data_IF_926859651059
#
_entry.id   IF_926859651059
#
_cell.length_a   1.000
_cell.length_b   1.000
_cell.length_c   1.000
_cell.angle_alpha   90.00
_cell.angle_beta   90.00
_cell.angle_gamma   90.00
#
_symmetry.space_group_name_H-M   'P 1'
#
loop_
_entity.id
_entity.type
_entity.pdbx_description
1 polymer ?
#
# COMPACT_ATOMS: atom_id res chain seq x y z
N UNK A 1 -1.00 -16.16 3.88
CA UNK A 1 -1.69 -14.53 4.37
C UNK A 1 -2.47 -13.96 2.82
N UNK A 2 -3.48 -14.97 2.04
CA UNK A 2 -3.49 -14.06 0.44
C UNK A 2 -5.46 -14.00 0.44
N UNK A 3 -6.01 -14.32 1.44
CA UNK A 3 -7.26 -14.95 0.96
C UNK A 3 -8.17 -13.40 2.37
N UNK A 4 -7.40 -13.24 3.19
CA UNK A 4 -8.16 -12.17 3.71
C UNK A 4 -8.15 -11.18 3.67
N UNK A 5 -6.82 -10.54 2.59
CA UNK A 5 -6.76 -8.49 2.01
C UNK A 5 -7.79 -8.81 1.21
N UNK A 6 -8.05 -9.78 -0.34
CA UNK A 6 -8.79 -9.75 -0.75
C UNK A 6 -10.29 -9.61 -0.82
N UNK A 7 -10.84 -10.55 0.37
CA UNK A 7 -12.30 -10.13 1.00
C UNK A 7 -12.27 -8.99 1.72
N UNK A 8 -11.30 -8.69 2.42
CA UNK A 8 -11.63 -6.88 3.34
C UNK A 8 -11.73 -5.91 2.67
N UNK A 9 -11.00 -6.03 1.11
CA UNK A 9 -11.43 -5.14 0.20
C UNK A 9 -12.63 -5.08 -0.83
N UNK A 10 -13.33 -6.56 -0.88
CA UNK A 10 -15.05 -6.32 -1.58
C UNK A 10 -16.13 -5.97 -0.17
N UNK A 11 -15.23 -6.31 1.09
CA UNK A 11 -16.20 -5.98 2.01
C UNK A 11 -16.38 -4.70 2.30
N UNK A 12 -15.13 -3.88 2.22
CA UNK A 12 -15.70 -2.64 2.57
C UNK A 12 -15.87 -1.58 1.52
N UNK A 13 -15.94 -2.35 0.23
CA UNK A 13 -16.87 -1.59 -1.16
C UNK A 13 -18.19 -1.80 -0.29
N UNK A 14 -18.99 -2.33 -0.01
CA UNK A 14 -20.35 -2.24 -0.21
C UNK A 14 -21.02 -1.46 1.06
N UNK A 15 -20.33 -1.37 2.15
CA UNK A 15 -20.98 -0.28 3.06
C UNK A 15 -20.31 1.12 2.66
N UNK A 16 -19.33 1.24 1.85
CA UNK A 16 -18.64 2.87 1.69
C UNK A 16 -19.57 3.44 -0.37
N UNK A 17 -20.03 1.96 -0.65
CA UNK A 17 -21.16 2.38 -1.78
C UNK A 17 -22.85 2.81 -1.10
N UNK A 18 -22.82 2.47 -0.42
CA UNK A 18 -24.24 2.52 0.83
C UNK A 18 -23.85 4.37 1.19
N UNK A 19 -22.58 4.20 1.81
CA UNK A 19 -22.82 5.89 2.18
C UNK A 19 -22.38 7.14 1.58
N UNK A 20 -21.63 6.48 0.30
CA UNK A 20 -22.23 7.53 -0.71
C UNK A 20 -23.50 7.78 -1.55
N UNK A 21 -24.41 6.76 -1.72
CA UNK A 21 -25.49 6.78 -1.92
C UNK A 21 -26.63 7.74 -1.27
N UNK A 22 -26.43 7.23 0.26
CA UNK A 22 -27.10 8.11 1.24
C UNK A 22 -26.64 9.26 1.74
N UNK A 23 -25.23 10.13 1.05
CA UNK A 23 -24.87 10.94 0.94
C UNK A 23 -25.03 12.21 0.32
N UNK A 24 -25.35 11.51 -1.14
CA UNK A 24 -26.32 12.19 -2.23
C UNK A 24 -27.16 12.57 -2.14
N UNK A 25 -28.14 11.62 -1.32
CA UNK A 25 -29.27 11.48 -1.65
C UNK A 25 -30.11 12.79 -0.15
N UNK A 26 -28.79 13.05 0.51
CA UNK A 26 -29.12 13.81 1.87
C UNK A 26 -28.82 14.88 1.30
N UNK A 27 -27.68 15.59 0.49
CA UNK A 27 -27.10 16.40 0.04
C UNK A 27 -27.80 17.13 -1.01
N UNK A 28 -28.84 16.27 -1.56
CA UNK A 28 -29.89 16.77 -2.92
C UNK A 28 -31.02 17.26 -2.06
N UNK A 29 -31.37 16.46 -1.26
CA UNK A 29 -32.92 16.81 -0.55
C UNK A 29 -32.51 18.06 0.54
N UNK A 30 -31.14 17.98 1.15
CA UNK A 30 -31.07 19.39 1.99
C UNK A 30 -30.97 20.93 0.98
N UNK A 31 -30.50 20.17 -0.79
CA UNK A 31 -30.01 21.77 -1.55
C UNK A 31 -31.56 22.01 -1.87
N UNK A 32 -32.68 21.50 -1.86
CA UNK A 32 -34.21 21.72 -2.25
C UNK A 32 -34.49 22.51 -1.20
N UNK A 33 -34.42 22.09 0.40
CA UNK A 33 -34.53 22.98 1.49
C UNK A 33 -33.82 24.09 1.94
N UNK A 34 -32.74 24.36 0.70
CA UNK A 34 -31.91 25.61 1.36
C UNK A 34 -32.40 26.68 0.34
N UNK A 35 -32.16 28.05 0.59
CA UNK A 35 -32.53 29.02 -0.67
C UNK A 35 -31.34 28.64 -1.86
N UNK A 36 -31.86 29.12 -3.31
CA UNK A 36 -31.11 29.32 -4.24
C UNK A 36 -29.56 29.60 -4.19
N UNK A 37 -28.78 30.55 -2.73
CA UNK A 37 -27.63 30.86 -2.41
C UNK A 37 -27.11 29.94 -1.75
N UNK A 38 -27.96 29.15 -0.67
CA UNK A 38 -27.10 28.38 0.35
C UNK A 38 -26.97 27.08 -0.78
N UNK A 39 -27.34 26.73 -1.71
CA UNK A 39 -27.77 25.28 -2.12
C UNK A 39 -26.30 25.12 -2.97
N UNK A 40 -26.05 26.64 -3.76
CA UNK A 40 -24.89 27.21 -4.41
C UNK A 40 -23.63 26.83 -3.60
N UNK A 41 -23.55 27.78 -2.44
CA UNK A 41 -22.55 27.62 -1.79
C UNK A 41 -22.46 26.20 -1.20
N UNK A 42 -23.37 25.24 -1.20
CA UNK A 42 -23.27 23.69 -0.40
C UNK A 42 -22.46 23.22 -1.61
N UNK A 43 -22.50 23.09 -3.02
CA UNK A 43 -22.36 22.38 -4.21
C UNK A 43 -20.74 23.08 -3.71
N UNK A 44 -20.35 24.42 -4.16
CA UNK A 44 -19.41 24.70 -4.23
C UNK A 44 -17.91 24.13 -3.68
N UNK A 45 -18.77 24.30 -1.88
CA UNK A 45 -18.15 23.96 -1.15
C UNK A 45 -17.68 22.33 -1.24
N UNK A 46 -18.45 21.93 -1.53
CA UNK A 46 -18.75 20.00 -1.80
C UNK A 46 -17.78 19.94 -2.90
N UNK A 47 -17.37 20.58 -4.12
CA UNK A 47 -16.80 20.66 -5.17
C UNK A 47 -15.31 20.88 -4.42
N UNK A 48 -15.11 21.95 -4.09
CA UNK A 48 -13.58 22.44 -3.70
C UNK A 48 -12.87 21.36 -2.70
N UNK A 49 -13.76 20.77 -1.69
CA UNK A 49 -13.33 19.81 -0.71
C UNK A 49 -12.96 18.31 -1.92
N UNK A 50 -13.67 17.88 -2.48
CA UNK A 50 -13.13 16.72 -3.26
C UNK A 50 -11.85 17.37 -4.46
N UNK A 51 -11.71 18.23 -4.69
CA UNK A 51 -10.80 19.12 -5.33
C UNK A 51 -9.39 19.00 -4.86
N UNK A 52 -9.28 19.43 -3.22
CA UNK A 52 -8.37 19.74 -2.25
C UNK A 52 -7.86 17.93 -1.69
N UNK A 53 -8.92 17.31 -2.03
CA UNK A 53 -8.71 15.91 -1.69
C UNK A 53 -7.88 14.92 -2.69
N UNK A 54 -8.26 15.04 -4.01
CA UNK A 54 -7.62 15.21 -5.10
C UNK A 54 -6.46 15.81 -5.17
N UNK A 55 -6.37 16.79 -4.82
CA UNK A 55 -4.99 17.36 -4.99
C UNK A 55 -3.78 16.66 -3.80
N UNK A 56 -4.49 16.24 -2.59
CA UNK A 56 -3.76 15.64 -1.72
C UNK A 56 -3.56 14.28 -2.06
N UNK A 57 -4.18 13.36 -2.82
CA UNK A 57 -3.94 12.35 -3.35
C UNK A 57 -3.04 12.23 -4.43
N UNK A 58 -3.01 13.09 -5.16
CA UNK A 58 -1.93 13.26 -6.36
C UNK A 58 -0.90 13.64 -5.62
N UNK A 59 -0.06 14.59 -4.72
CA UNK A 59 0.61 15.02 -4.01
C UNK A 59 1.34 13.67 -3.55
N UNK A 60 0.31 13.02 -2.63
CA UNK A 60 1.09 11.63 -1.70
C UNK A 60 1.21 10.73 -2.91
N UNK A 61 0.46 10.43 -3.45
CA UNK A 61 0.95 9.70 -4.96
C UNK A 61 2.14 9.66 -5.45
N UNK A 62 2.86 11.29 -5.67
CA UNK A 62 4.36 11.37 -5.95
C UNK A 62 5.32 10.71 -4.85
N UNK A 63 5.02 10.90 -3.81
CA UNK A 63 5.96 10.31 -2.36
C UNK A 63 5.82 9.47 -2.43
N UNK A 64 4.57 8.52 -3.06
CA UNK A 64 4.22 6.86 -2.87
C UNK A 64 5.90 6.08 -4.08
N UNK A 65 4.86 7.23 -5.52
CA UNK A 65 6.09 6.98 -6.86
C UNK A 65 7.72 6.82 -6.47
N UNK A 66 7.75 7.87 -5.32
CA UNK A 66 9.28 7.71 -5.14
C UNK A 66 9.55 5.82 -5.16
N UNK A 67 9.48 5.04 -5.85
CA UNK A 67 9.82 3.50 -5.87
C UNK A 67 10.95 3.24 -4.53
N UNK A 68 12.29 4.48 -4.36
CA UNK A 68 12.52 4.24 -3.41
C UNK A 68 12.39 4.28 -1.97
N UNK A 69 12.02 5.27 -1.66
CA UNK A 69 11.45 5.56 -0.24
C UNK A 69 10.19 4.09 -0.08
N UNK A 70 9.55 3.70 -0.98
CA UNK A 70 9.17 2.47 -0.48
C UNK A 70 9.62 1.32 -0.38
N UNK A 71 10.72 1.02 -1.31
CA UNK A 71 11.69 -0.18 -1.15
C UNK A 71 12.57 -0.04 -0.21
N UNK A 72 13.02 0.99 0.40
CA UNK A 72 14.26 1.15 1.82
C UNK A 72 13.42 1.44 2.73
N UNK A 73 11.57 1.52 3.10
CA UNK A 73 10.92 1.83 3.86
C UNK A 73 10.67 -0.04 4.18
N UNK A 74 10.71 -1.06 3.17
CA UNK A 74 10.39 -1.97 3.32
C UNK A 74 11.60 -2.70 3.39
N UNK A 75 12.57 -2.25 3.17
CA UNK A 75 14.04 -3.23 3.46
C UNK A 75 14.15 -3.07 5.32
N UNK A 76 13.85 -1.60 5.58
CA UNK A 76 13.81 -1.39 7.13
C UNK A 76 13.11 -1.84 7.74
N UNK A 77 11.89 -2.15 7.11
CA UNK A 77 10.83 -2.69 8.39
C UNK A 77 10.57 -4.21 8.19
N UNK A 78 11.46 -5.24 7.00
CA UNK A 78 11.54 -6.60 7.09
C UNK A 78 13.13 -6.32 6.86
N UNK A 79 14.28 -6.34 7.53
CA UNK A 79 15.12 -6.79 7.34
C UNK A 79 15.90 -8.16 6.49
N UNK A 80 14.91 -8.91 7.06
CA UNK A 80 15.50 -10.59 6.77
C UNK A 80 14.21 -11.00 5.93
N UNK A 81 13.50 -10.07 4.91
CA UNK A 81 12.83 -10.62 3.99
C UNK A 81 13.38 -10.64 3.28
N UNK A 82 13.45 -12.31 2.46
CA UNK A 82 14.45 -12.38 1.46
C UNK A 82 13.61 -11.50 -0.20
N UNK A 83 12.21 -11.51 -0.19
CA UNK A 83 11.55 -10.75 -0.98
C UNK A 83 11.33 -9.37 -1.41
N UNK A 84 11.78 -8.71 0.01
CA UNK A 84 11.83 -7.52 -0.15
C UNK A 84 12.94 -6.47 -0.53
N UNK A 85 14.32 -7.28 -0.22
CA UNK A 85 15.77 -7.06 -0.31
C UNK A 85 15.63 -7.29 -1.72
N UNK A 86 15.00 -8.62 -2.59
CA UNK A 86 15.20 -8.66 -3.98
C UNK A 86 14.17 -7.72 -4.97
N UNK A 87 12.99 -7.27 -4.40
CA UNK A 87 12.62 -6.63 -5.16
C UNK A 87 13.42 -4.79 -5.32
N UNK A 88 13.73 -4.56 -4.01
CA UNK A 88 14.87 -3.34 -3.87
C UNK A 88 16.08 -3.40 -4.64
N UNK A 89 16.18 -4.45 -4.81
CA UNK A 89 18.04 -4.78 -5.45
C UNK A 89 17.70 -4.96 -7.14
N UNK A 90 16.24 -5.44 -8.05
CA UNK A 90 15.78 -4.83 -9.38
C UNK A 90 15.18 -3.52 -9.11
N UNK A 91 14.55 -2.30 -8.63
CA UNK A 91 14.65 -1.02 -8.48
C UNK A 91 16.13 -0.97 -8.85
N UNK A 92 17.14 -0.79 -7.94
CA UNK A 92 18.66 -0.44 -8.25
C UNK A 92 19.44 -0.52 -9.22
N UNK A 93 19.16 -1.87 -9.95
CA UNK A 93 19.25 -2.29 -11.07
C UNK A 93 18.99 -1.27 -11.91
N UNK A 94 17.50 -1.70 -11.94
CA UNK A 94 16.87 -0.53 -13.16
C UNK A 94 17.19 0.79 -12.81
N UNK A 95 18.04 1.42 -11.62
CA UNK A 95 18.34 2.94 -11.60
C UNK A 95 20.20 2.85 -12.10
N UNK A 96 20.44 2.32 -12.69
CA UNK A 96 21.60 1.94 -12.73
C UNK A 96 22.75 1.05 -11.37
N UNK A 97 22.42 1.63 -10.48
CA UNK A 97 23.10 1.55 -9.38
C UNK A 97 23.37 0.00 -8.86
N UNK A 98 24.10 -0.80 -9.90
CA UNK A 98 24.43 -1.90 -9.65
C UNK A 98 25.73 -2.76 -8.47
N UNK A 99 26.24 -1.70 -7.94
CA UNK A 99 26.78 -2.39 -6.36
C UNK A 99 25.96 -2.25 -5.76
N UNK A 100 25.01 -1.21 -5.39
CA UNK A 100 23.90 -1.75 -4.72
C UNK A 100 22.89 -3.11 -4.57
N UNK A 101 22.58 -2.88 -5.83
CA UNK A 101 21.74 -4.25 -6.21
C UNK A 101 22.73 -5.83 -6.15
N UNK A 102 23.42 -5.76 -6.13
CA UNK A 102 24.34 -6.69 -6.08
C UNK A 102 24.85 -7.37 -4.71
N UNK A 103 24.42 -6.08 -3.40
CA UNK A 103 24.93 -6.23 -2.25
C UNK A 103 23.19 -6.77 -1.63
N UNK A 104 22.22 -6.32 -2.25
CA UNK A 104 20.77 -6.65 -1.87
C UNK A 104 20.53 -8.06 -2.31
N UNK A 105 21.17 -8.33 -3.57
CA UNK A 105 20.71 -9.55 -4.31
C UNK A 105 21.42 -10.73 -3.00
N UNK A 106 23.00 -10.20 -2.97
CA UNK A 106 23.29 -11.34 -1.71
C UNK A 106 22.50 -11.16 -0.39
N UNK A 107 22.18 -10.50 -0.13
CA UNK A 107 21.54 -10.59 1.33
C UNK A 107 20.26 -11.51 0.97
N UNK A 108 19.32 -11.16 -0.14
CA UNK A 108 18.09 -11.99 0.09
C UNK A 108 18.61 -13.62 -0.99
N UNK A 109 19.58 -13.69 -1.06
CA UNK A 109 19.73 -15.26 -1.68
C UNK A 109 20.41 -15.76 0.11
N UNK A 110 21.24 -15.52 0.59
CA UNK A 110 21.74 -15.71 1.88
C UNK A 110 20.20 -15.96 2.96
N UNK A 111 19.57 -15.37 3.08
CA UNK A 111 18.38 -15.35 3.91
C UNK A 111 17.35 -16.22 3.51
N UNK A 112 17.56 -16.91 2.17
CA UNK A 112 16.30 -17.44 1.27
C UNK A 112 17.40 -19.19 1.51
N UNK A 113 18.92 -18.98 1.15
CA UNK A 113 19.99 -20.48 1.79
C UNK A 113 19.55 -20.80 3.24
N UNK A 114 19.54 -19.28 4.19
CA UNK A 114 18.90 -19.84 5.87
C UNK A 114 17.72 -20.11 6.06
N UNK A 115 16.42 -20.02 5.28
CA UNK A 115 15.09 -20.43 5.21
C UNK A 115 15.76 -21.79 4.93
N UNK A 116 15.63 -22.25 4.02
CA UNK A 116 16.30 -23.53 3.69
C UNK A 116 17.19 -24.28 3.96
N UNK A 117 18.57 -24.20 4.65
CA UNK A 117 19.02 -24.93 5.48
C UNK A 117 18.45 -25.47 6.75
N UNK A 118 18.07 -24.21 7.64
CA UNK A 118 16.77 -24.44 8.46
C UNK A 118 15.95 -24.95 8.70
N UNK A 119 15.06 -25.54 7.53
CA UNK A 119 14.06 -25.89 7.20
C UNK A 119 14.66 -27.43 6.96
N UNK A 120 15.76 -27.73 5.94
CA UNK A 120 16.35 -28.77 5.89
C UNK A 120 17.00 -29.90 7.01
N UNK A 121 17.83 -28.91 7.85
CA UNK A 121 18.44 -29.11 9.20
C UNK A 121 17.46 -29.16 10.70
N UNK A 122 15.91 -28.93 9.86
CA UNK A 122 15.23 -28.81 11.47
C UNK A 122 14.38 -30.52 11.05
N UNK A 123 15.17 -31.04 10.64
CA UNK A 123 14.83 -33.07 11.89
C UNK A 123 14.98 -32.57 12.86
N UNK A 124 14.64 -33.09 14.49
CA UNK A 124 14.20 -32.68 15.18
C UNK A 124 15.81 -33.25 16.15
N UNK A 125 16.19 -33.22 16.98
CA UNK A 125 17.22 -32.89 17.71
C UNK A 125 16.80 -34.09 18.71
N UNK A 126 15.63 -34.41 18.63
CA UNK A 126 15.62 -36.00 19.21
C UNK A 126 16.19 -37.60 19.00
N UNK A 127 16.81 -37.73 17.92
CA UNK A 127 17.18 -39.33 17.60
C UNK A 127 18.51 -39.14 17.15
N UNK A 128 19.23 -38.80 17.71
CA UNK A 128 21.16 -38.84 17.49
C UNK A 128 21.40 -40.03 18.57
N UNK A 129 21.87 -40.93 18.20
CA UNK A 129 22.60 -42.02 19.17
C UNK A 129 23.99 -41.40 19.92
#
# INVERSE_FOLDING_TARGET
>A
FRVGFVVAERVLYMPSMGYCILFVHGLSKLCTWLNRCGATTLIVSTVLLLLLFSWKTVKQNEIWLSRESLFRSGVQTMPHNAKVHYNYANFLKDQGRNKEAIYHYRTALNNKAWDYLCWRFRKPLADLP
#
